data_IF_719171063463
#
_entry.id   IF_719171063463
#
_cell.length_a   1.000
_cell.length_b   1.000
_cell.length_c   1.000
_cell.angle_alpha   90.00
_cell.angle_beta   90.00
_cell.angle_gamma   90.00
#
_symmetry.space_group_name_H-M   'P 1'
#
loop_
_entity.id
_entity.type
_entity.pdbx_description
1 polymer ?
#
# COMPACT_ATOMS: atom_id res chain seq x y z
N UNK A 1 -0.13 -13.13 -5.67
CA UNK A 1 -1.39 -12.28 -5.59
C UNK A 1 -0.34 -10.87 -5.39
N UNK A 2 -0.71 -9.44 -6.27
CA UNK A 2 -0.58 -8.45 -6.07
C UNK A 2 -1.69 -7.61 -5.00
N UNK A 3 -0.78 -6.44 -3.98
CA UNK A 3 -1.30 -5.43 -3.55
C UNK A 3 -2.79 -4.89 -4.63
N UNK A 4 -2.61 -4.37 -5.65
CA UNK A 4 -3.11 -3.64 -6.91
C UNK A 4 -4.48 -4.97 -7.02
N UNK A 5 -4.15 -5.86 -7.15
CA UNK A 5 -5.30 -7.39 -6.99
C UNK A 5 -6.39 -7.17 -6.12
N UNK A 6 -5.59 -7.05 -5.16
CA UNK A 6 -6.35 -6.97 -3.88
C UNK A 6 -7.02 -6.05 -3.54
N UNK A 7 -6.28 -4.59 -4.14
CA UNK A 7 -7.18 -3.56 -4.15
C UNK A 7 -8.75 -3.43 -5.13
N UNK A 8 -8.07 -3.87 -6.46
CA UNK A 8 -9.30 -3.65 -7.16
C UNK A 8 -10.50 -4.67 -6.54
N UNK A 9 -10.35 -6.46 -6.14
CA UNK A 9 -11.39 -6.96 -5.56
C UNK A 9 -12.05 -6.46 -4.59
N UNK A 10 -11.31 -5.54 -4.10
CA UNK A 10 -12.29 -4.75 -2.80
C UNK A 10 -11.77 -5.70 -1.32
N UNK A 11 -10.56 -6.50 -1.62
CA UNK A 11 -9.91 -7.06 -0.48
C UNK A 11 -8.73 -6.33 0.26
N UNK A 12 -8.97 -6.01 1.44
CA UNK A 12 -8.13 -5.47 1.85
C UNK A 12 -7.14 -6.20 2.89
N UNK A 13 -5.96 -6.03 2.96
CA UNK A 13 -4.42 -6.58 2.81
C UNK A 13 -4.11 -6.40 4.27
N UNK A 14 -3.31 -7.20 5.28
CA UNK A 14 -2.92 -6.70 6.16
C UNK A 14 -1.41 -5.43 6.00
N UNK A 15 -1.00 -5.70 4.43
CA UNK A 15 0.11 -4.66 4.40
C UNK A 15 -0.53 -3.07 4.09
N UNK A 16 -1.25 -3.52 3.37
CA UNK A 16 -2.16 -2.28 3.29
C UNK A 16 -2.63 -1.59 4.47
N UNK A 17 -3.04 -2.04 5.69
CA UNK A 17 -3.50 -1.71 7.05
C UNK A 17 -2.56 -1.23 7.73
N UNK A 18 -1.28 -2.08 7.93
CA UNK A 18 -0.45 -1.58 8.36
C UNK A 18 0.35 -0.14 7.37
N UNK A 19 0.41 -0.11 6.37
CA UNK A 19 0.90 1.26 6.31
C UNK A 19 -0.13 2.15 6.15
N UNK A 20 -1.27 1.96 6.01
CA UNK A 20 -2.44 3.51 6.49
C UNK A 20 -2.44 3.47 7.79
N UNK A 21 -2.15 2.83 8.50
CA UNK A 21 -1.79 3.20 10.45
C UNK A 21 -0.41 4.00 10.51
N UNK A 22 0.26 3.82 9.11
CA UNK A 22 1.96 4.40 9.49
C UNK A 22 1.81 5.96 8.96
N UNK A 23 0.78 6.03 8.24
CA UNK A 23 0.88 7.17 6.76
C UNK A 23 -0.16 8.01 7.45
N UNK A 24 -0.94 7.67 8.33
CA UNK A 24 -1.93 8.10 9.24
C UNK A 24 -3.53 8.38 8.52
N UNK A 25 -3.44 7.67 7.15
CA UNK A 25 -4.58 7.87 6.41
C UNK A 25 -5.56 6.09 6.25
N UNK A 26 -6.98 6.77 5.98
CA UNK A 26 -7.51 5.50 5.91
C UNK A 26 -7.50 4.27 4.81
N UNK A 27 -7.54 2.66 5.97
CA UNK A 27 -7.35 1.79 4.70
C UNK A 27 -7.71 1.59 3.06
N UNK A 28 -9.44 2.54 3.18
CA UNK A 28 -10.19 3.14 2.59
C UNK A 28 -9.44 3.61 1.16
N UNK A 29 -9.11 4.72 1.73
CA UNK A 29 -8.06 5.62 1.06
C UNK A 29 -7.15 5.18 0.53
N UNK A 30 -6.32 4.63 1.05
CA UNK A 30 -4.80 3.58 0.47
C UNK A 30 -5.41 2.65 -0.81
N UNK A 31 -6.36 2.01 -0.58
CA UNK A 31 -6.96 0.54 -1.19
C UNK A 31 -7.80 1.63 -2.63
N UNK A 32 -8.33 2.63 -2.64
CA UNK A 32 -8.64 3.55 -3.52
C UNK A 32 -7.77 3.98 -4.43
N UNK A 33 -6.57 4.86 -3.77
CA UNK A 33 -5.25 4.97 -4.57
C UNK A 33 -4.69 3.69 -5.07
N UNK A 34 -4.77 2.51 -4.70
CA UNK A 34 -4.19 1.35 -5.08
C UNK A 34 -4.72 0.91 -6.02
N UNK A 35 -6.13 1.21 -5.77
CA UNK A 35 -7.11 0.43 -7.56
C UNK A 35 -7.10 1.57 -8.25
N UNK A 36 -6.86 2.95 -8.58
CA UNK A 36 -6.52 3.94 -9.47
C UNK A 36 -5.30 3.93 -10.07
N UNK A 37 -4.26 3.20 -9.60
CA UNK A 37 -2.71 3.45 -9.98
C UNK A 37 -2.17 4.85 -9.23
N UNK A 38 -2.23 5.31 -8.34
CA UNK A 38 -2.08 6.71 -7.40
C UNK A 38 -0.99 6.70 -6.25
N UNK A 39 -1.40 5.41 -6.01
CA UNK A 39 -0.63 4.74 -5.06
C UNK A 39 0.38 3.31 -5.37
N UNK A 40 1.57 3.02 -5.01
CA UNK A 40 1.99 1.63 -4.57
C UNK A 40 2.62 1.22 -3.52
N UNK A 41 2.33 0.07 -3.65
CA UNK A 41 2.56 -0.64 -2.18
C UNK A 41 3.66 -2.07 -2.87
N UNK A 42 5.21 -1.34 -2.31
CA UNK A 42 5.85 -2.95 -2.95
C UNK A 42 5.75 -4.09 -1.74
N UNK A 43 5.02 -5.10 -1.96
CA UNK A 43 5.28 -6.16 -1.45
C UNK A 43 5.27 -7.61 -2.66
N UNK A 44 6.81 -7.48 -2.10
CA UNK A 44 7.22 -9.04 -2.68
C UNK A 44 7.46 -10.09 -1.48
N UNK A 45 6.18 -10.61 -2.33
CA UNK A 45 6.32 -11.91 -1.36
C UNK A 45 7.19 -13.00 -1.26
N UNK A 46 8.58 -13.00 -1.84
CA UNK A 46 9.82 -13.75 -1.47
C UNK A 46 10.71 -12.79 -0.70
N UNK A 47 10.24 -11.38 0.09
CA UNK A 47 10.81 -10.83 0.56
C UNK A 47 10.23 -11.29 2.32
N UNK A 48 10.89 -11.58 2.90
CA UNK A 48 10.47 -12.35 4.11
C UNK A 48 10.15 -10.98 5.46
N UNK A 49 11.34 -10.29 5.02
CA UNK A 49 11.64 -8.97 6.17
C UNK A 49 11.50 -7.55 4.28
N UNK A 50 10.17 -7.33 5.11
CA UNK A 50 10.09 -5.56 4.58
C UNK A 50 8.94 -5.33 5.39
N UNK A 51 9.10 -4.04 5.94
CA UNK A 51 8.43 -2.95 6.30
C UNK A 51 7.61 -2.62 5.36
N UNK A 52 6.03 -2.89 5.07
CA UNK A 52 5.16 -2.88 3.93
C UNK A 52 5.21 -0.83 4.04
N UNK A 53 5.68 -0.56 2.76
CA UNK A 53 5.51 0.96 2.76
C UNK A 53 4.51 1.26 1.72
N UNK A 54 4.25 2.65 1.50
CA UNK A 54 3.06 3.10 0.43
C UNK A 54 3.88 4.01 -0.19
N UNK A 55 4.05 4.34 -1.46
CA UNK A 55 4.42 5.44 -2.55
C UNK A 55 3.76 5.85 -3.70
N UNK A 56 3.34 7.30 -3.08
CA UNK A 56 2.13 8.18 -3.84
C UNK A 56 1.44 9.28 -3.47
N UNK A 57 0.38 9.47 -4.16
CA UNK A 57 -0.25 10.90 -3.90
C UNK A 57 -1.22 10.62 -2.17
N UNK A 58 -1.18 11.20 -1.26
CA UNK A 58 -1.58 11.85 -0.10
C UNK A 58 -0.81 11.10 0.78
N UNK A 59 0.16 10.26 0.52
CA UNK A 59 1.35 9.66 1.64
C UNK A 59 2.17 10.26 1.98
N UNK A 60 3.57 10.06 2.81
CA UNK A 60 4.27 10.80 2.93
C UNK A 60 5.28 11.16 1.61
N UNK A 61 6.32 11.91 2.00
CA UNK A 61 7.46 11.52 0.57
C UNK A 61 8.70 10.86 1.15
N UNK A 62 8.44 9.66 0.49
CA UNK A 62 9.43 8.97 0.34
C UNK A 62 11.08 9.18 -0.30
N UNK A 63 11.97 9.20 0.32
CA UNK A 63 13.76 8.74 -0.48
C UNK A 63 14.33 7.64 -0.42
N UNK A 64 14.65 7.48 -1.90
CA UNK A 64 15.65 6.27 -1.72
C UNK A 64 17.37 6.61 -2.09
N UNK A 65 17.77 5.84 -1.77
CA UNK A 65 19.47 5.92 -1.78
C UNK A 65 19.90 5.13 -2.22
#
# INVERSE_FOLDING_TARGET
>A
MTQLESARRGALTAEMTAVAAREGVSPEQLMEGLSRGTIVLPANALKKKSRPVGIGQGLTIKVNA
#
